data_IF_735606373208
#
_entry.id   IF_735606373208
#
_cell.length_a   1.000
_cell.length_b   1.000
_cell.length_c   1.000
_cell.angle_alpha   90.00
_cell.angle_beta   90.00
_cell.angle_gamma   90.00
#
_symmetry.space_group_name_H-M   'P 1'
#
loop_
_entity.id
_entity.type
_entity.pdbx_description
1 polymer ?
#
# COMPACT_ATOMS: atom_id res chain seq x y z
N UNK A 1 10.26 -14.58 13.96
CA UNK A 1 9.99 -13.15 13.77
C UNK A 1 9.27 -12.68 12.87
N UNK A 2 8.68 -11.50 12.47
CA UNK A 2 7.83 -11.16 11.87
C UNK A 2 8.19 -10.36 10.31
N UNK A 3 6.92 -10.47 9.44
CA UNK A 3 7.49 -9.96 8.08
C UNK A 3 6.85 -8.51 7.92
N UNK A 4 7.15 -7.99 7.87
CA UNK A 4 6.86 -6.61 6.90
C UNK A 4 6.31 -6.55 5.82
N UNK A 5 5.06 -6.17 5.30
CA UNK A 5 4.71 -5.70 3.41
C UNK A 5 4.25 -4.55 3.48
N UNK A 6 4.51 -4.06 2.18
CA UNK A 6 3.93 -2.73 2.39
C UNK A 6 4.32 -2.56 0.40
N UNK A 7 3.35 -2.06 0.12
CA UNK A 7 2.92 -1.38 -1.08
C UNK A 7 2.22 -0.33 -0.92
N UNK A 8 1.99 0.83 -2.19
CA UNK A 8 1.75 2.04 -1.93
C UNK A 8 2.02 2.60 -3.50
N UNK A 9 1.71 3.62 -4.13
CA UNK A 9 1.57 4.59 -5.59
C UNK A 9 1.59 5.98 -4.76
N UNK A 10 2.37 6.63 -5.22
CA UNK A 10 2.04 8.23 -4.60
C UNK A 10 1.65 8.64 -6.29
N UNK A 11 0.54 9.60 -6.11
CA UNK A 11 -0.18 10.47 -6.95
C UNK A 11 0.68 11.59 -7.93
N UNK A 12 0.88 11.28 -9.40
CA UNK A 12 2.00 11.94 -10.06
C UNK A 12 2.96 11.60 -10.58
N UNK A 13 4.03 12.29 -10.99
CA UNK A 13 4.71 11.66 -11.47
C UNK A 13 6.03 13.29 -11.83
N UNK A 14 7.08 12.17 -12.20
CA UNK A 14 8.40 13.00 -11.76
C UNK A 14 9.11 13.33 -11.03
N UNK A 15 10.19 14.36 -10.52
CA UNK A 15 10.81 14.40 -9.32
C UNK A 15 10.35 14.44 -7.71
N UNK A 16 9.16 14.96 -8.15
CA UNK A 16 8.20 15.69 -6.78
C UNK A 16 8.07 14.21 -6.26
N UNK A 17 7.06 13.17 -7.09
CA UNK A 17 6.20 11.98 -7.07
C UNK A 17 7.62 10.75 -6.18
N UNK A 18 8.79 10.84 -7.01
CA UNK A 18 10.04 10.40 -6.56
C UNK A 18 10.71 10.72 -5.07
N UNK A 19 10.92 11.57 -5.09
CA UNK A 19 11.15 12.12 -3.82
C UNK A 19 10.35 11.87 -2.34
N UNK A 20 8.78 12.03 -2.79
CA UNK A 20 7.71 11.61 -1.82
C UNK A 20 8.56 10.03 -1.54
N UNK A 21 7.89 9.20 -2.49
CA UNK A 21 8.08 7.91 -2.48
C UNK A 21 9.44 7.22 -1.92
N UNK A 22 10.38 8.18 -2.66
CA UNK A 22 11.76 7.95 -1.56
C UNK A 22 11.41 8.20 0.25
N UNK A 23 11.30 9.25 0.64
CA UNK A 23 10.69 9.42 2.19
C UNK A 23 9.98 8.66 2.41
N UNK A 24 8.80 8.24 1.83
CA UNK A 24 7.81 7.07 2.64
C UNK A 24 8.40 5.92 2.55
N UNK A 25 9.10 5.65 1.88
CA UNK A 25 9.97 3.90 1.38
C UNK A 25 10.56 4.30 2.99
N UNK A 26 11.46 5.12 3.59
CA UNK A 26 12.58 5.25 4.15
C UNK A 26 11.27 5.47 5.74
N UNK A 27 10.98 5.91 5.33
CA UNK A 27 9.56 6.12 6.76
C UNK A 27 9.13 4.77 7.32
N UNK A 28 8.64 3.98 6.33
CA UNK A 28 7.95 2.70 6.47
C UNK A 28 9.20 1.74 6.96
N UNK A 29 10.47 1.92 6.31
CA UNK A 29 11.56 1.27 6.90
C UNK A 29 11.69 1.33 8.41
N UNK A 30 11.88 2.53 8.73
CA UNK A 30 12.33 3.43 10.12
C UNK A 30 11.03 2.83 11.09
N UNK A 31 9.84 2.82 10.61
CA UNK A 31 8.59 2.56 11.93
C UNK A 31 8.05 0.76 11.65
N UNK A 32 8.85 0.25 10.84
CA UNK A 32 8.92 -1.37 11.07
C UNK A 32 9.83 -2.00 12.00
N UNK A 33 11.07 -1.38 12.24
CA UNK A 33 12.41 -1.37 12.60
C UNK A 33 11.67 -1.29 13.78
N UNK A 34 10.43 -0.64 14.43
CA UNK A 34 9.85 -0.15 15.84
C UNK A 34 8.88 -1.46 16.23
N UNK A 35 8.48 -2.41 15.14
CA UNK A 35 7.19 -3.28 15.66
C UNK A 35 5.90 -2.48 15.62
N UNK A 36 5.89 -1.59 14.98
CA UNK A 36 4.92 -0.38 14.69
C UNK A 36 3.57 -1.05 14.33
N UNK A 37 2.48 -1.01 15.20
CA UNK A 37 1.20 -1.91 14.32
C UNK A 37 0.98 -0.93 12.85
N UNK A 38 -0.16 -1.74 11.87
CA UNK A 38 -0.39 -0.87 11.18
C UNK A 38 -1.17 0.31 10.73
N UNK A 39 -1.92 0.58 11.75
CA UNK A 39 -2.82 1.54 11.77
C UNK A 39 -2.11 2.74 12.51
N UNK A 40 -1.26 2.51 13.58
CA UNK A 40 -0.25 3.45 14.43
C UNK A 40 0.66 3.65 12.42
N UNK A 41 1.11 3.12 12.33
CA UNK A 41 2.17 3.34 11.31
C UNK A 41 1.50 4.17 9.83
N UNK A 42 0.96 3.72 9.68
CA UNK A 42 -0.21 4.60 8.82
C UNK A 42 -0.07 6.36 8.78
N UNK A 43 -0.49 6.02 10.57
CA UNK A 43 -0.92 7.23 11.07
C UNK A 43 0.04 8.34 11.00
N UNK A 44 1.46 7.84 11.53
CA UNK A 44 2.89 8.38 11.13
C UNK A 44 3.07 9.10 9.82
N UNK A 45 2.64 8.07 9.06
CA UNK A 45 2.78 8.33 7.34
C UNK A 45 2.00 9.33 7.05
N UNK A 46 0.62 9.29 7.64
CA UNK A 46 0.15 10.64 6.82
C UNK A 46 0.50 12.09 7.43
N UNK A 47 0.95 11.88 8.64
CA UNK A 47 1.50 13.40 9.43
C UNK A 47 2.81 13.47 8.61
N UNK A 48 3.62 12.63 7.53
CA UNK A 48 4.25 13.17 7.17
C UNK A 48 4.27 13.74 5.19
N UNK A 49 3.05 13.10 5.30
CA UNK A 49 2.71 13.72 3.82
C UNK A 49 2.05 14.97 4.47
N UNK A 50 1.39 14.88 5.19
CA UNK A 50 0.16 16.09 5.47
C UNK A 50 1.70 17.58 5.81
N UNK A 51 2.71 17.02 6.17
CA UNK A 51 3.84 18.10 6.20
C UNK A 51 4.26 18.73 5.10
N UNK A 52 4.61 19.98 4.69
CA UNK A 52 5.26 20.79 4.04
C UNK A 52 6.09 20.63 4.05
N UNK A 53 7.05 20.20 3.01
CA UNK A 53 8.71 20.14 2.82
C UNK A 53 8.75 21.44 3.05
N UNK A 54 9.91 21.74 4.13
CA UNK A 54 10.51 22.25 4.85
C UNK A 54 11.51 22.80 4.01
N UNK A 55 11.38 23.40 2.55
CA UNK A 55 12.24 23.98 2.07
C UNK A 55 13.04 25.38 3.01
N UNK A 56 14.56 25.03 3.12
CA UNK A 56 15.28 26.54 3.82
C UNK A 56 14.68 27.88 3.00
N UNK A 57 14.53 28.79 4.04
CA UNK A 57 14.73 29.66 3.65
C UNK A 57 15.71 30.30 2.98
N UNK A 58 16.33 30.42 2.02
CA UNK A 58 17.01 30.77 1.49
C UNK A 58 16.72 31.86 0.21
N UNK A 59 16.67 33.19 0.16
CA UNK A 59 16.67 34.32 -0.53
C UNK A 59 16.62 33.98 -1.88
N UNK A 60 15.26 34.16 -2.76
CA UNK A 60 15.85 35.43 -4.17
C UNK A 60 13.94 35.76 -3.64
N UNK A 61 13.72 36.65 -4.13
CA UNK A 61 12.42 36.90 -4.59
C UNK A 61 11.96 36.43 -5.71
N UNK A 62 10.45 36.23 -5.37
CA UNK A 62 9.75 35.76 -6.30
C UNK A 62 8.39 34.92 -5.84
N UNK A 63 7.53 35.60 -5.30
CA UNK A 63 5.96 34.95 -5.36
C UNK A 63 5.70 34.04 -6.18
N UNK A 64 5.80 32.55 -6.55
CA UNK A 64 4.79 31.90 -7.01
C UNK A 64 4.49 31.07 -5.82
N UNK A 65 3.36 31.90 -5.81
CA UNK A 65 2.11 30.88 -4.68
C UNK A 65 1.59 29.89 -5.86
N UNK A 66 2.28 28.39 -6.21
CA UNK A 66 1.75 27.34 -6.96
C UNK A 66 1.86 26.16 -5.20
N UNK A 67 0.77 26.62 -5.11
CA UNK A 67 0.17 25.31 -4.44
C UNK A 67 -0.28 24.23 -5.04
N UNK A 68 0.85 23.47 -5.47
CA UNK A 68 0.56 22.51 -6.27
C UNK A 68 0.05 21.34 -5.48
N UNK A 69 -0.99 20.39 -5.92
CA UNK A 69 -1.67 19.38 -5.94
C UNK A 69 -1.20 18.92 -4.53
N UNK A 70 -1.94 18.39 -3.47
CA UNK A 70 -1.54 17.89 -2.55
C UNK A 70 -1.01 16.17 -3.01
N UNK A 71 0.04 15.91 -2.76
CA UNK A 71 0.67 14.79 -3.30
C UNK A 71 0.23 13.81 -2.50
N UNK A 72 -1.18 13.15 -2.57
CA UNK A 72 -1.19 11.84 -2.03
C UNK A 72 -1.06 10.77 -2.44
N UNK A 73 -1.05 9.70 -1.14
CA UNK A 73 -0.42 8.45 -1.54
C UNK A 73 -1.14 7.34 -0.68
N UNK A 74 -1.19 6.01 -1.64
CA UNK A 74 -1.88 4.72 -1.19
C UNK A 74 -1.12 4.69 -0.56
N UNK A 75 -1.68 3.12 0.64
CA UNK A 75 -0.57 2.41 0.95
C UNK A 75 -1.56 1.39 1.71
N UNK A 76 -1.02 0.34 1.56
CA UNK A 76 -1.27 -0.98 1.99
C UNK A 76 0.15 -1.24 3.01
N UNK A 77 -0.34 -1.44 4.12
CA UNK A 77 1.27 -2.30 5.50
C UNK A 77 0.38 -3.36 5.94
N UNK A 78 1.46 -4.35 5.95
CA UNK A 78 0.83 -5.92 6.37
C UNK A 78 2.04 -6.28 7.52
N UNK A 79 2.16 -6.79 8.66
CA UNK A 79 2.57 -7.60 9.49
C UNK A 79 2.30 -9.16 9.32
N UNK A 80 2.95 -9.89 9.12
CA UNK A 80 2.87 -10.95 9.00
C UNK A 80 3.42 -12.21 10.21
N UNK A 81 2.69 -12.49 11.05
CA UNK A 81 3.48 -13.39 12.43
C UNK A 81 3.31 -15.47 11.79
N UNK A 82 4.59 -15.24 11.30
CA UNK A 82 4.69 -17.16 10.83
C UNK A 82 4.32 -17.76 11.82
N UNK A 83 4.87 -17.43 13.36
CA UNK A 83 4.59 -18.48 14.28
C UNK A 83 3.11 -18.21 14.44
N UNK A 84 2.54 -17.24 14.82
CA UNK A 84 0.60 -17.77 14.93
C UNK A 84 0.00 -17.56 13.74
N UNK A 85 0.21 -17.57 12.30
CA UNK A 85 0.20 -17.14 11.17
C UNK A 85 -1.14 -16.25 10.95
N UNK A 86 -0.57 -15.30 12.00
CA UNK A 86 -1.71 -14.30 11.83
C UNK A 86 -1.03 -12.82 10.85
N UNK A 87 -2.01 -12.46 10.43
CA UNK A 87 -1.94 -11.03 9.14
C UNK A 87 -2.23 -9.93 9.83
N UNK A 88 -2.16 -9.04 10.38
CA UNK A 88 -2.27 -7.79 10.51
C UNK A 88 -2.28 -6.91 9.28
N UNK A 89 -3.12 -6.07 9.21
CA UNK A 89 -3.24 -4.83 8.10
C UNK A 89 -4.00 -4.13 8.15
N UNK A 90 -3.58 -2.91 7.86
CA UNK A 90 -4.48 -1.44 7.17
C UNK A 90 -4.16 -1.17 6.08
N UNK A 91 -5.16 -0.40 5.75
CA UNK A 91 -4.72 0.64 4.22
C UNK A 91 -5.23 2.13 4.39
N UNK A 92 -4.43 3.24 3.58
CA UNK A 92 -4.87 4.63 3.34
C UNK A 92 -5.27 4.49 1.99
N UNK A 93 -6.39 4.80 1.48
CA UNK A 93 -6.62 4.73 0.04
C UNK A 93 -6.69 3.57 -1.07
N UNK A 94 -5.46 2.73 -0.62
CA UNK A 94 -4.88 1.32 -1.54
C UNK A 94 -6.32 0.17 -1.68
N UNK A 95 -6.06 -0.71 -2.66
CA UNK A 95 -7.05 -1.77 -2.70
C UNK A 95 -6.67 -2.45 -2.14
N UNK A 96 -7.56 -3.67 -1.67
CA UNK A 96 -7.42 -4.92 -0.42
C UNK A 96 -6.20 -5.77 -1.26
N UNK A 97 -5.51 -6.43 -0.61
CA UNK A 97 -4.60 -7.55 -1.40
C UNK A 97 -5.48 -8.55 -1.93
N UNK A 98 -4.98 -9.77 -2.29
CA UNK A 98 -5.41 -10.98 -2.53
C UNK A 98 -4.88 -11.92 -2.29
N UNK A 99 -5.73 -12.68 -1.48
CA UNK A 99 -5.49 -13.88 -0.60
C UNK A 99 -5.88 -15.08 -0.85
N UNK A 100 -4.82 -16.08 -1.86
CA UNK A 100 -5.27 -17.21 -2.08
C UNK A 100 -4.83 -17.93 -1.31
N UNK A 101 -6.23 -19.32 -1.16
CA UNK A 101 -6.18 -20.35 -0.02
C UNK A 101 -5.23 -21.41 -0.62
N UNK A 102 -5.12 -22.65 0.15
CA UNK A 102 -3.83 -23.83 0.10
C UNK A 102 -4.51 -24.45 -1.15
N UNK A 103 -5.88 -24.34 -1.03
CA UNK A 103 -7.06 -25.18 -2.38
C UNK A 103 -7.00 -24.30 -3.42
N UNK A 104 -6.54 -22.97 -4.12
CA UNK A 104 -6.50 -22.53 -4.32
C UNK A 104 -7.76 -21.12 -4.78
N UNK A 105 -8.68 -20.92 -3.87
CA UNK A 105 -9.40 -19.89 -3.59
C UNK A 105 -9.16 -18.52 -3.60
N UNK A 106 -9.68 -18.04 -4.47
CA UNK A 106 -8.90 -16.28 -4.38
C UNK A 106 -10.35 -15.40 -3.50
N UNK A 107 -9.54 -14.32 -2.48
CA UNK A 107 -10.56 -13.74 -2.03
C UNK A 107 -9.76 -12.03 -1.96
N UNK A 108 -10.57 -11.06 -1.76
CA UNK A 108 -10.20 -9.98 -1.76
C UNK A 108 -10.75 -9.41 0.20
N UNK A 109 -9.84 -8.99 1.42
CA UNK A 109 -10.46 -9.15 2.17
C UNK A 109 -11.28 -7.72 2.59
N UNK A 110 -11.98 -8.23 3.39
CA UNK A 110 -12.87 -6.66 4.16
C UNK A 110 -12.35 -5.47 4.83
N UNK A 111 -11.31 -5.31 4.14
CA UNK A 111 -10.13 -4.08 5.22
C UNK A 111 -10.98 -2.68 5.01
N UNK A 112 -11.51 -2.19 6.26
CA UNK A 112 -11.75 -0.90 5.92
C UNK A 112 -10.43 -0.16 4.89
N UNK A 113 -11.40 0.95 4.63
CA UNK A 113 -10.30 2.15 3.51
C UNK A 113 -10.16 2.98 4.55
N UNK A 114 -9.18 3.45 4.88
CA UNK A 114 -8.73 4.89 5.61
C UNK A 114 -8.41 6.26 4.26
N UNK A 115 -8.29 7.09 4.11
CA UNK A 115 -8.09 8.54 3.41
C UNK A 115 -7.26 7.60 2.97
N UNK A 116 -6.29 8.11 1.50
CA UNK A 116 -5.25 8.16 1.06
C UNK A 116 -4.21 9.38 2.14
N UNK A 117 -3.20 9.04 2.45
CA UNK A 117 -2.28 9.51 2.93
C UNK A 117 -1.81 10.89 2.81
N UNK A 118 -2.01 12.06 3.40
CA UNK A 118 -1.79 13.79 3.31
C UNK A 118 -3.14 14.26 2.97
N UNK A 119 -4.17 13.36 3.30
CA UNK A 119 -5.38 14.06 2.81
C UNK A 119 -6.33 14.33 4.40
N UNK A 120 -5.84 13.81 5.58
CA UNK A 120 -6.20 13.52 6.91
C UNK A 120 -7.79 13.06 6.65
N UNK A 121 -8.33 13.02 7.99
CA UNK A 121 -9.17 12.33 8.03
C UNK A 121 -9.68 11.48 9.02
N UNK A 122 -10.51 10.18 9.18
CA UNK A 122 -10.76 9.25 10.31
C UNK A 122 -9.36 8.31 10.57
N UNK A 123 -9.26 8.07 11.49
CA UNK A 123 -8.45 7.43 11.89
C UNK A 123 -7.86 5.84 11.07
N UNK A 124 -6.87 5.29 10.87
CA UNK A 124 -6.70 4.06 9.99
C UNK A 124 -7.18 2.79 10.69
N UNK A 125 -7.96 1.87 10.10
CA UNK A 125 -8.13 1.20 11.41
C UNK A 125 -7.02 -0.63 10.51
N UNK A 126 -6.73 -1.16 11.75
CA UNK A 126 -6.08 -2.63 11.55
C UNK A 126 -7.05 -3.98 11.36
N UNK A 127 -6.59 -4.52 10.67
CA UNK A 127 -8.01 -5.68 10.61
C UNK A 127 -6.60 -7.31 10.60
N UNK A 128 -6.73 -8.02 11.85
CA UNK A 128 -6.58 -9.43 11.44
C UNK A 128 -7.11 -10.57 10.67
N UNK A 129 -6.38 -11.12 10.23
CA UNK A 129 -6.66 -12.79 9.14
C UNK A 129 -5.73 -13.22 9.43
N UNK A 130 -5.89 -14.96 9.57
CA UNK A 130 -5.30 -16.09 9.86
C UNK A 130 -5.39 -16.38 8.12
N UNK A 131 -3.60 -16.73 7.89
CA UNK A 131 -3.29 -17.11 6.63
C UNK A 131 -2.91 -18.77 6.60
N UNK A 132 -3.68 -19.65 6.60
CA UNK A 132 -3.33 -20.69 6.43
C UNK A 132 -1.73 -21.55 5.97
N UNK A 133 -1.44 -22.34 6.04
CA UNK A 133 0.02 -22.69 5.89
C UNK A 133 -0.08 -23.16 4.11
N UNK A 134 0.95 -22.38 2.87
CA UNK A 134 0.34 -22.34 1.65
C UNK A 134 -0.19 -21.64 1.09
N UNK A 135 -0.51 -20.67 1.67
CA UNK A 135 -0.89 -19.27 1.33
C UNK A 135 -0.90 -18.39 0.51
N UNK A 136 -0.97 -17.84 -0.62
CA UNK A 136 -0.42 -17.03 -1.08
C UNK A 136 -0.82 -15.84 -0.72
N UNK A 137 -0.46 -14.52 -0.41
CA UNK A 137 -0.84 -13.28 -0.20
C UNK A 137 0.07 -12.36 -1.43
N UNK A 138 -0.93 -11.72 -2.03
CA UNK A 138 -0.43 -10.95 -3.25
C UNK A 138 -0.95 -9.59 -3.12
N UNK A 139 0.25 -8.75 -2.78
CA UNK A 139 0.27 -7.01 -2.71
C UNK A 139 0.56 -6.32 -4.37
N UNK A 140 -0.36 -5.60 -4.66
CA UNK A 140 0.13 -4.97 -5.96
C UNK A 140 -0.39 -3.80 -6.47
N UNK A 141 0.07 -2.98 -7.03
CA UNK A 141 -0.10 -1.28 -7.29
C UNK A 141 -1.35 -0.78 -7.73
N UNK A 142 -2.01 -0.17 -7.75
CA UNK A 142 -3.27 0.57 -8.55
C UNK A 142 -3.31 0.00 -10.06
N UNK A 143 -2.03 0.43 -10.70
CA UNK A 143 -1.63 0.66 -12.28
C UNK A 143 -1.53 -1.01 -12.48
N UNK A 144 -1.47 -2.06 -11.90
CA UNK A 144 -2.05 -3.41 -12.58
C UNK A 144 -3.06 -4.26 -12.80
N UNK A 145 -4.07 -3.62 -11.93
CA UNK A 145 -5.85 -3.87 -11.91
C UNK A 145 -6.82 -2.48 -12.52
N UNK A 146 -5.67 -1.03 -13.06
CA UNK A 146 -6.15 -0.08 -13.33
C UNK A 146 -6.25 0.01 -15.24
N UNK A 147 -6.62 -0.10 -16.01
CA UNK A 147 -6.42 -0.19 -17.46
C UNK A 147 -7.86 0.89 -17.54
N UNK A 148 -7.13 1.38 -19.13
CA UNK A 148 -7.82 2.56 -19.55
C UNK A 148 -9.12 2.43 -20.32
N UNK A 149 -9.65 1.10 -20.42
CA UNK A 149 -10.48 0.89 -21.34
C UNK A 149 -11.53 -0.40 -20.55
N UNK A 150 -11.18 -0.85 -18.66
CA UNK A 150 -11.69 -1.43 -18.30
C UNK A 150 -12.22 -0.84 -16.96
N UNK A 151 -13.00 -1.53 -16.14
CA UNK A 151 -13.68 -1.20 -14.58
C UNK A 151 -12.20 -2.40 -13.93
N UNK A 152 -12.03 -1.42 -12.62
CA UNK A 152 -10.97 -2.30 -11.61
C UNK A 152 -11.02 -3.53 -11.18
N UNK A 153 -12.77 -3.40 -11.05
CA UNK A 153 -13.53 -5.05 -11.13
C UNK A 153 -12.68 -5.84 -11.83
N UNK A 154 -12.77 -5.72 -13.22
CA UNK A 154 -12.27 -6.76 -14.24
C UNK A 154 -11.19 -6.83 -14.15
N UNK A 155 -10.01 -5.65 -13.77
CA UNK A 155 -8.78 -5.89 -13.17
C UNK A 155 -8.25 -6.96 -12.08
N UNK A 156 -9.66 -7.05 -11.23
CA UNK A 156 -9.08 -7.88 -9.57
C UNK A 156 -9.51 -8.90 -10.29
N UNK A 157 -11.00 -9.34 -10.68
CA UNK A 157 -11.32 -10.47 -11.20
C UNK A 157 -10.01 -11.60 -12.26
N UNK A 158 -9.37 -10.65 -13.12
CA UNK A 158 -8.31 -11.32 -13.83
C UNK A 158 -7.40 -11.71 -13.00
N UNK A 159 -6.76 -10.82 -12.09
CA UNK A 159 -5.69 -10.73 -11.42
C UNK A 159 -6.04 -12.21 -10.48
N UNK A 160 -7.26 -12.06 -9.50
CA UNK A 160 -7.45 -13.56 -9.07
C UNK A 160 -7.74 -14.88 -9.90
N UNK A 161 -8.19 -14.68 -11.05
CA UNK A 161 -7.73 -15.46 -12.53
C UNK A 161 -6.19 -16.07 -11.97
N UNK A 162 -5.54 -15.46 -12.37
CA UNK A 162 -4.28 -15.50 -12.31
C UNK A 162 -3.57 -16.40 -11.19
N UNK A 163 -3.75 -15.79 -10.18
CA UNK A 163 -3.35 -16.05 -8.48
C UNK A 163 -3.73 -17.28 -8.56
N UNK A 164 -5.08 -17.89 -8.61
CA UNK A 164 -5.81 -19.43 -8.66
C UNK A 164 -4.82 -20.52 -9.24
N UNK A 165 -4.22 -20.61 -9.91
CA UNK A 165 -3.20 -20.93 -10.49
C UNK A 165 -1.83 -21.38 -9.75
N UNK A 166 -2.38 -22.53 -8.92
CA UNK A 166 -1.21 -23.14 -8.02
C UNK A 166 -0.21 -23.98 -8.37
N UNK A 167 -0.53 -24.56 -10.08
CA UNK A 167 0.39 -24.81 -10.44
C UNK A 167 1.80 -23.99 -11.10
N UNK A 168 1.34 -23.26 -11.60
CA UNK A 168 2.54 -22.02 -12.02
C UNK A 168 3.42 -21.35 -10.75
N UNK A 169 4.70 -21.44 -10.61
CA UNK A 169 5.31 -20.19 -10.07
C UNK A 169 5.19 -18.59 -9.96
N UNK A 170 5.81 -18.18 -8.92
CA UNK A 170 5.12 -16.97 -8.82
C UNK A 170 5.69 -16.14 -10.26
N UNK A 171 6.79 -16.49 -10.58
CA UNK A 171 7.71 -16.06 -11.79
C UNK A 171 6.74 -16.20 -13.16
N UNK A 172 6.44 -17.02 -13.38
CA UNK A 172 5.35 -17.24 -14.81
C UNK A 172 3.65 -16.69 -14.32
N UNK A 173 3.23 -16.67 -13.20
CA UNK A 173 2.00 -15.95 -12.91
C UNK A 173 2.42 -14.00 -12.99
N UNK A 174 3.61 -13.56 -12.60
CA UNK A 174 3.91 -12.54 -12.80
C UNK A 174 3.71 -12.26 -15.30
N UNK A 175 4.55 -13.35 -15.60
CA UNK A 175 4.70 -12.72 -16.77
C UNK A 175 3.09 -13.24 -17.70
N UNK A 176 2.03 -13.26 -17.09
CA UNK A 176 0.66 -13.51 -17.41
C UNK A 176 0.09 -11.93 -17.55
#
# INVERSE_FOLDING_TARGET
TRVGLVVGDVVGHGLQAAATMGRLRTSVRAFAQLDMPPDELLTRLDDLVGQPAEEPPDAYGGAVETYDVTTGATCLYAVYDPVSRRCLMARAGHLPPAIVDPDGAVSFPDLPAGPPLGLGGLPFESMEFELPVGSLLALFTDGLVEARDHDIGHGLDTLGRVLSDRSASLEELCDR
#
